data_IF_309124663714
#
_entry.id   IF_309124663714
#
_cell.length_a   1.000
_cell.length_b   1.000
_cell.length_c   1.000
_cell.angle_alpha   90.00
_cell.angle_beta   90.00
_cell.angle_gamma   90.00
#
_symmetry.space_group_name_H-M   'P 1'
#
loop_
_entity.id
_entity.type
_entity.pdbx_description
1 polymer ?
#
# COMPACT_ATOMS: atom_id res chain seq x y z
N UNK A 1 -4.48 -25.22 3.47
CA UNK A 1 -5.58 -25.57 2.96
C UNK A 1 -6.39 -24.58 3.93
N UNK A 2 -6.49 -23.03 3.02
CA UNK A 2 -7.11 -21.76 4.04
C UNK A 2 -8.19 -22.04 3.53
N UNK A 3 -9.03 -22.64 4.59
CA UNK A 3 -10.64 -22.49 4.76
C UNK A 3 -11.61 -21.04 4.61
N UNK A 4 -12.72 -21.33 4.62
CA UNK A 4 -13.55 -20.44 4.66
C UNK A 4 -13.58 -19.18 4.81
N UNK A 5 -12.53 -19.01 6.13
CA UNK A 5 -12.08 -17.80 7.57
C UNK A 5 -11.19 -17.06 5.85
N UNK A 6 -10.78 -17.84 4.87
CA UNK A 6 -10.19 -16.67 3.87
C UNK A 6 -11.35 -15.34 3.40
N UNK A 7 -12.00 -15.87 2.88
CA UNK A 7 -13.54 -15.39 2.39
C UNK A 7 -13.61 -14.05 3.59
N UNK A 8 -14.42 -14.66 4.52
CA UNK A 8 -14.09 -13.57 5.47
C UNK A 8 -12.87 -12.20 5.77
N UNK A 9 -11.89 -12.82 5.84
CA UNK A 9 -10.42 -11.93 5.77
C UNK A 9 -10.45 -11.17 4.89
N UNK A 10 -11.02 -11.53 3.55
CA UNK A 10 -11.31 -10.66 2.36
C UNK A 10 -12.12 -9.90 2.36
N UNK A 11 -13.32 -9.99 3.04
CA UNK A 11 -14.46 -9.34 2.81
C UNK A 11 -14.02 -8.54 3.93
N UNK A 12 -13.30 -8.60 4.98
CA UNK A 12 -13.26 -7.64 6.11
C UNK A 12 -12.05 -6.53 5.54
N UNK A 13 -11.23 -6.82 4.86
CA UNK A 13 -9.51 -6.45 4.72
C UNK A 13 -10.78 -5.21 3.19
N UNK A 14 -11.08 -5.72 2.33
CA UNK A 14 -11.71 -5.03 1.19
C UNK A 14 -12.89 -4.04 2.01
N UNK A 15 -13.54 -4.63 2.92
CA UNK A 15 -14.74 -3.76 2.93
C UNK A 15 -13.73 -1.89 4.02
N UNK A 16 -12.86 -2.40 5.03
CA UNK A 16 -11.74 -1.39 5.50
C UNK A 16 -11.01 -0.71 4.33
N UNK A 17 -10.40 -1.28 3.31
CA UNK A 17 -10.57 -0.78 2.09
C UNK A 17 -11.06 0.36 1.60
N UNK A 18 -12.44 -0.03 1.02
CA UNK A 18 -13.14 0.57 0.85
C UNK A 18 -13.70 2.24 1.33
N UNK A 19 -13.88 1.78 3.07
CA UNK A 19 -13.84 2.84 3.79
C UNK A 19 -12.99 3.87 3.55
N UNK A 20 -11.27 3.59 3.48
CA UNK A 20 -10.02 4.50 3.58
C UNK A 20 -10.26 5.46 1.76
N UNK A 21 -10.72 4.53 1.09
CA UNK A 21 -10.44 5.11 -0.26
C UNK A 21 -11.94 6.03 -0.59
N UNK A 22 -13.17 5.52 0.50
CA UNK A 22 -14.29 6.76 0.07
C UNK A 22 -13.54 7.75 1.03
N UNK A 23 -13.22 8.14 2.01
CA UNK A 23 -12.50 9.07 2.65
C UNK A 23 -11.57 9.66 1.96
N UNK A 24 -10.66 9.51 1.47
CA UNK A 24 -10.09 9.71 0.72
C UNK A 24 -10.27 10.98 -0.54
N UNK A 25 -11.67 9.87 -1.09
CA UNK A 25 -12.31 11.14 -2.57
C UNK A 25 -13.23 11.82 -1.54
N UNK A 26 -13.56 12.15 -0.52
CA UNK A 26 -14.40 12.98 -0.13
C UNK A 26 -13.00 14.40 -0.02
N UNK A 27 -12.31 13.92 1.02
CA UNK A 27 -11.06 14.90 1.02
C UNK A 27 -10.74 15.56 -0.31
N UNK A 28 -10.34 14.65 -1.38
CA UNK A 28 -9.82 15.10 -2.72
C UNK A 28 -10.96 16.14 -3.41
N UNK A 29 -12.30 16.04 -3.14
CA UNK A 29 -13.02 16.38 -3.65
C UNK A 29 -13.00 17.86 -2.89
N UNK A 30 -13.05 18.37 -1.69
CA UNK A 30 -12.52 18.91 -0.87
C UNK A 30 -11.82 20.24 -1.20
N UNK A 31 -10.15 19.68 -1.24
CA UNK A 31 -9.04 20.00 -1.39
C UNK A 31 -8.33 19.68 -2.40
N UNK A 32 -8.90 19.89 -4.03
CA UNK A 32 -7.83 19.54 -5.07
C UNK A 32 -6.74 20.38 -5.12
N UNK A 33 -5.80 19.50 -4.00
CA UNK A 33 -4.31 20.30 -3.81
C UNK A 33 -3.69 18.51 -4.81
N UNK A 34 -2.59 18.69 -4.92
CA UNK A 34 -1.64 17.74 -5.79
C UNK A 34 -0.68 17.18 -4.67
N UNK A 35 -1.01 16.69 -3.38
CA UNK A 35 -0.35 16.68 -2.67
C UNK A 35 -0.65 15.14 -2.10
N UNK A 36 0.29 14.16 -1.52
CA UNK A 36 0.34 13.44 -1.39
C UNK A 36 -0.39 12.91 0.05
N UNK A 37 -1.22 11.34 0.34
CA UNK A 37 -1.66 11.02 1.45
C UNK A 37 -1.02 11.73 2.92
N UNK A 38 0.35 11.68 2.63
CA UNK A 38 1.38 12.54 4.20
C UNK A 38 0.82 14.16 4.11
N UNK A 39 0.97 14.42 3.13
CA UNK A 39 0.57 16.14 3.05
C UNK A 39 -1.30 16.09 4.21
N UNK A 40 -2.36 15.42 3.60
CA UNK A 40 -3.53 15.30 4.13
C UNK A 40 -3.60 14.78 6.39
N UNK A 41 -2.36 13.97 6.36
CA UNK A 41 -2.25 13.41 7.49
C UNK A 41 -1.17 14.44 7.78
N UNK A 42 -0.67 15.05 7.72
CA UNK A 42 0.35 16.28 8.70
C UNK A 42 -0.96 17.25 8.62
N UNK A 43 -1.62 17.75 7.68
CA UNK A 43 -2.59 18.75 7.92
C UNK A 43 -4.16 18.59 9.07
N UNK A 44 -3.92 17.28 9.05
CA UNK A 44 -5.60 16.94 9.82
C UNK A 44 -4.91 16.12 11.23
N UNK A 45 -4.14 15.18 11.16
CA UNK A 45 -3.34 14.74 12.67
C UNK A 45 -2.18 15.21 13.08
N UNK A 46 -1.84 16.01 12.63
CA UNK A 46 -0.35 16.79 13.22
C UNK A 46 0.60 16.59 12.59
N UNK A 47 1.98 16.65 13.21
CA UNK A 47 3.51 17.01 12.41
C UNK A 47 3.91 15.26 12.42
N UNK A 48 3.54 14.97 13.18
CA UNK A 48 4.01 13.35 13.53
C UNK A 48 3.77 12.38 13.09
N UNK A 49 1.83 12.89 12.83
CA UNK A 49 1.20 11.64 12.04
C UNK A 49 1.99 11.66 10.72
N UNK A 50 1.70 12.91 10.18
CA UNK A 50 2.39 12.98 8.32
C UNK A 50 4.09 12.71 8.40
N UNK A 51 4.64 12.70 9.22
CA UNK A 51 6.02 12.08 9.18
C UNK A 51 6.25 10.16 9.14
N UNK A 52 5.33 10.23 10.32
CA UNK A 52 4.78 8.62 10.40
C UNK A 52 4.35 7.56 9.20
N UNK A 53 3.92 8.56 8.89
CA UNK A 53 2.69 8.20 7.52
C UNK A 53 3.56 8.25 5.80
N UNK A 54 4.42 9.20 6.54
CA UNK A 54 5.53 9.36 5.11
C UNK A 54 6.36 8.39 5.24
N UNK A 55 6.75 7.95 6.22
CA UNK A 55 8.11 7.07 6.60
C UNK A 55 7.47 5.75 6.35
N UNK A 56 6.48 5.28 6.95
CA UNK A 56 6.02 4.49 6.41
C UNK A 56 5.50 3.88 4.98
N UNK A 57 5.63 4.86 4.41
CA UNK A 57 5.04 4.71 2.63
C UNK A 57 6.27 4.61 1.80
N UNK A 58 7.59 5.29 2.35
CA UNK A 58 8.92 5.04 1.69
C UNK A 58 9.60 3.80 1.76
N UNK A 59 9.39 3.06 3.31
CA UNK A 59 9.98 1.54 3.83
C UNK A 59 8.97 0.51 2.76
N UNK A 60 7.49 0.88 2.71
CA UNK A 60 6.52 -0.29 2.04
C UNK A 60 7.40 0.43 0.31
N UNK A 61 8.08 1.14 -0.01
CA UNK A 61 8.04 0.82 -1.47
C UNK A 61 9.62 0.32 -1.45
N UNK A 62 10.32 0.50 -0.61
CA UNK A 62 11.43 -0.15 -0.63
C UNK A 62 11.18 -1.57 -0.59
N UNK A 63 10.47 -1.90 -0.06
CA UNK A 63 10.31 -3.41 0.55
C UNK A 63 9.96 -4.24 -0.38
N UNK A 64 8.19 -3.47 -0.91
CA UNK A 64 7.54 -3.77 -2.23
C UNK A 64 8.87 -4.08 -3.14
N UNK A 65 10.04 -2.91 -4.06
CA UNK A 65 10.93 -2.79 -4.65
C UNK A 65 11.66 -4.19 -4.95
N UNK A 66 11.86 -4.27 -3.58
CA UNK A 66 12.85 -5.58 -3.21
C UNK A 66 12.19 -6.77 -3.65
N UNK A 67 11.07 -7.03 -2.77
CA UNK A 67 10.39 -8.36 -3.43
C UNK A 67 9.96 -8.48 -4.82
N UNK A 68 9.30 -7.40 -5.26
CA UNK A 68 9.15 -7.19 -6.71
C UNK A 68 10.46 -7.89 -7.92
N UNK A 69 11.56 -7.37 -7.17
CA UNK A 69 13.22 -7.45 -8.16
C UNK A 69 13.63 -8.90 -8.14
N UNK A 70 13.65 -9.81 -6.55
CA UNK A 70 13.54 -10.74 -6.01
C UNK A 70 12.93 -12.09 -7.12
N UNK A 71 11.58 -11.39 -7.00
CA UNK A 71 10.02 -12.48 -7.98
C UNK A 71 10.75 -12.31 -9.15
N UNK A 72 10.82 -11.28 -9.91
CA UNK A 72 11.70 -11.18 -11.33
C UNK A 72 12.66 -11.86 -11.57
N UNK A 73 13.97 -11.83 -10.77
CA UNK A 73 14.85 -13.07 -10.55
C UNK A 73 14.77 -13.98 -10.80
N UNK A 74 13.85 -14.72 -10.03
CA UNK A 74 13.30 -16.05 -10.34
C UNK A 74 12.28 -16.12 -11.21
N UNK A 75 11.39 -15.50 -11.91
CA UNK A 75 10.73 -15.96 -13.06
C UNK A 75 11.40 -15.99 -14.22
N UNK A 76 12.94 -14.66 -14.02
CA UNK A 76 13.99 -15.37 -15.39
C UNK A 76 14.72 -16.73 -15.01
N UNK A 77 14.70 -16.60 -13.86
CA UNK A 77 15.43 -18.41 -13.91
C UNK A 77 14.81 -19.59 -14.18
N UNK A 78 13.37 -19.33 -13.95
CA UNK A 78 12.26 -20.61 -14.33
C UNK A 78 12.14 -20.24 -16.19
N UNK A 79 12.17 -18.97 -16.68
CA UNK A 79 11.81 -18.99 -17.83
C UNK A 79 13.07 -19.36 -19.02
N UNK A 80 14.56 -18.93 -18.52
CA UNK A 80 15.41 -18.61 -19.11
C UNK A 80 16.59 -19.84 -17.94
N UNK A 81 16.64 -21.03 -18.46
CA UNK A 81 17.34 -22.13 -17.61
C UNK A 81 18.91 -21.98 -17.54
N UNK A 82 18.81 -20.53 -16.70
CA UNK A 82 20.03 -20.28 -16.59
C UNK A 82 20.90 -20.12 -15.33
N UNK A 83 22.71 -21.07 -15.35
CA UNK A 83 22.56 -21.60 -14.14
C UNK A 83 22.60 -20.72 -12.99
N UNK A 84 22.76 -21.23 -11.87
CA UNK A 84 22.23 -20.94 -10.33
C UNK A 84 23.79 -20.46 -9.96
#
# INVERSE_FOLDING_TARGET
>A
MAGPSVLLGYAIGGFIAFLIMRQLGEIIVEEPVAGSCSHFAYKYWGPFAGFLSGWNYWAMFILVGMAELTAAGIYVQYWWDIPT
#
